data_IF_657585371130
#
_entry.id   IF_657585371130
#
_cell.length_a   1.000
_cell.length_b   1.000
_cell.length_c   1.000
_cell.angle_alpha   90.00
_cell.angle_beta   90.00
_cell.angle_gamma   90.00
#
_symmetry.space_group_name_H-M   'P 1'
#
loop_
_entity.id
_entity.type
_entity.pdbx_description
1 polymer ?
#
# COMPACT_ATOMS: atom_id res chain seq x y z
N UNK A 1 -9.92 7.18 -1.60
CA UNK A 1 -9.13 7.57 -2.34
C UNK A 1 -7.67 8.13 -1.76
N UNK A 2 -6.46 8.18 -2.52
CA UNK A 2 -4.99 8.01 -1.95
C UNK A 2 -4.93 7.34 -0.60
N UNK A 3 -5.18 7.69 0.54
CA UNK A 3 -4.95 7.17 1.98
C UNK A 3 -5.56 5.43 1.54
N UNK A 4 -6.64 5.37 1.22
CA UNK A 4 -7.41 3.98 1.10
C UNK A 4 -6.26 3.02 0.09
N UNK A 5 -5.75 3.31 -0.55
CA UNK A 5 -4.76 3.28 -1.82
C UNK A 5 -3.44 2.57 -0.99
N UNK A 6 -2.83 3.70 -0.21
CA UNK A 6 -1.72 3.19 0.67
C UNK A 6 -2.03 2.27 2.30
N UNK A 7 -3.50 2.59 2.34
CA UNK A 7 -3.77 1.20 3.44
C UNK A 7 -3.74 0.21 2.64
N UNK A 8 -4.01 -0.30 1.93
CA UNK A 8 -4.47 -1.46 1.00
C UNK A 8 -2.87 -2.18 1.10
N UNK A 9 -2.01 -1.32 0.39
CA UNK A 9 -0.44 -1.99 0.60
C UNK A 9 0.05 -2.02 1.59
N UNK A 10 -0.56 -1.54 2.50
CA UNK A 10 -0.11 -1.72 4.22
C UNK A 10 -0.76 -3.04 4.38
N UNK A 11 -1.90 -3.57 4.39
CA UNK A 11 -2.18 -4.60 4.65
C UNK A 11 -2.05 -6.05 3.40
N UNK A 12 -1.54 -6.09 2.04
CA UNK A 12 -0.79 -6.57 1.37
C UNK A 12 0.78 -6.92 1.70
N UNK A 13 1.32 -5.98 2.32
CA UNK A 13 2.99 -6.15 2.32
C UNK A 13 2.97 -6.62 3.94
N UNK A 14 2.19 -6.68 5.19
CA UNK A 14 2.06 -6.44 6.25
C UNK A 14 3.26 -5.40 6.70
N UNK A 15 3.10 -4.24 6.49
CA UNK A 15 3.95 -2.97 6.69
C UNK A 15 2.96 -2.03 7.43
N UNK A 16 3.52 -1.88 8.45
CA UNK A 16 2.78 -0.52 9.27
C UNK A 16 3.21 0.72 8.55
N UNK A 17 2.40 1.66 8.89
CA UNK A 17 2.24 3.18 8.78
C UNK A 17 3.85 3.68 9.45
N UNK A 18 3.94 3.47 10.41
CA UNK A 18 5.81 3.67 11.42
C UNK A 18 6.54 2.93 10.77
N UNK A 19 6.60 1.75 9.73
CA UNK A 19 7.69 1.45 9.10
C UNK A 19 7.98 1.95 8.02
N UNK A 20 6.69 1.82 7.63
CA UNK A 20 7.06 3.22 6.04
C UNK A 20 7.66 4.28 6.64
N UNK A 21 7.44 5.03 7.84
CA UNK A 21 7.80 6.17 7.97
C UNK A 21 9.03 6.54 8.14
N UNK A 22 9.49 5.34 8.97
CA UNK A 22 10.99 4.31 9.33
C UNK A 22 11.64 4.25 7.88
N UNK A 23 11.31 3.92 6.76
CA UNK A 23 12.33 3.24 5.59
C UNK A 23 12.22 4.43 4.46
N UNK A 24 11.54 5.68 4.37
CA UNK A 24 11.06 6.35 3.64
C UNK A 24 11.44 7.64 4.17
N UNK A 25 11.86 8.01 5.14
CA UNK A 25 11.94 9.13 5.69
C UNK A 25 10.94 10.43 5.72
N UNK A 26 9.22 9.84 5.41
CA UNK A 26 8.16 10.37 5.39
C UNK A 26 7.51 10.90 6.80
N UNK A 27 7.61 11.74 7.60
CA UNK A 27 7.16 11.55 8.96
C UNK A 27 5.87 11.05 9.16
N UNK A 28 5.52 10.32 10.18
CA UNK A 28 4.31 9.68 10.62
C UNK A 28 2.78 10.21 10.52
N UNK A 29 3.33 11.58 11.10
CA UNK A 29 1.73 12.36 10.99
C UNK A 29 1.31 13.00 9.40
N UNK A 30 2.03 13.11 8.61
CA UNK A 30 1.77 13.00 7.21
C UNK A 30 0.69 11.95 6.58
N UNK A 31 0.98 10.47 6.80
CA UNK A 31 -0.31 9.96 6.82
C UNK A 31 -1.83 9.99 7.79
N UNK A 32 -1.05 10.56 9.17
CA UNK A 32 -2.43 10.62 9.60
C UNK A 32 -3.08 11.95 8.80
N UNK A 33 -2.61 12.81 8.26
CA UNK A 33 -2.95 14.11 7.76
C UNK A 33 -3.87 13.62 6.47
N UNK A 34 -3.13 12.73 5.70
CA UNK A 34 -3.94 12.05 4.49
C UNK A 34 -4.80 11.67 4.65
N UNK A 35 -5.14 10.62 6.08
CA UNK A 35 -6.17 9.53 6.36
C UNK A 35 -7.39 10.42 6.77
N UNK A 36 -6.95 12.04 7.16
CA UNK A 36 -7.94 12.93 7.50
C UNK A 36 -8.36 14.02 6.89
N UNK A 37 -7.93 13.63 5.78
CA UNK A 37 -8.62 14.97 4.63
C UNK A 37 -7.69 16.39 4.34
N UNK A 38 -6.93 16.39 6.00
CA UNK A 38 -6.36 17.97 6.36
C UNK A 38 -5.47 18.33 5.46
N UNK A 39 -4.30 17.21 4.34
CA UNK A 39 -3.34 17.87 3.45
C UNK A 39 -3.80 16.88 2.11
N UNK A 40 -3.02 17.46 0.82
CA UNK A 40 -3.17 17.16 -0.45
C UNK A 40 -1.46 16.65 -0.49
N UNK A 41 -1.54 15.17 -1.02
CA UNK A 41 -0.25 14.91 -0.92
C UNK A 41 0.86 15.61 -1.83
N UNK A 42 1.67 15.91 -2.21
CA UNK A 42 2.81 16.59 -3.05
C UNK A 42 3.00 14.97 -3.71
N UNK A 43 3.32 15.77 -4.70
CA UNK A 43 3.60 14.50 -5.90
C UNK A 43 5.45 13.60 -5.45
N UNK A 44 6.28 14.38 -4.86
CA UNK A 44 7.22 14.01 -4.32
C UNK A 44 7.02 12.88 -3.83
N UNK A 45 6.13 13.01 -2.77
CA UNK A 45 6.18 11.85 -1.45
C UNK A 45 5.03 10.76 -2.29
N UNK A 46 4.04 11.19 -2.86
CA UNK A 46 3.79 9.64 -3.90
C UNK A 46 4.81 8.94 -4.88
N UNK A 47 5.42 9.77 -5.32
CA UNK A 47 6.73 9.08 -5.94
C UNK A 47 7.72 8.32 -5.01
N UNK A 48 8.22 8.54 -4.13
CA UNK A 48 8.41 7.81 -2.73
C UNK A 48 7.97 6.53 -2.17
N UNK A 49 6.65 6.73 -1.90
CA UNK A 49 5.81 5.48 -1.72
C UNK A 49 5.93 5.14 -3.10
N UNK A 50 5.59 5.09 -4.10
CA UNK A 50 5.80 4.05 -5.79
C UNK A 50 6.70 3.56 -5.25
N UNK A 51 8.19 3.89 -5.36
CA UNK A 51 9.44 3.54 -5.33
C UNK A 51 9.26 2.35 -4.08
N UNK A 52 9.19 2.52 -2.81
CA UNK A 52 9.01 1.91 -1.64
C UNK A 52 8.01 0.58 -1.70
N UNK A 53 7.00 0.65 -2.28
CA UNK A 53 5.89 -0.43 -2.56
C UNK A 53 5.95 -0.96 -4.12
N UNK A 54 6.90 -0.81 -4.60
CA UNK A 54 7.12 -1.10 -6.45
C UNK A 54 5.78 -0.91 -7.47
N UNK A 55 5.00 0.49 -7.12
CA UNK A 55 4.35 0.26 -7.60
C UNK A 55 3.96 1.90 -8.58
N UNK A 56 3.81 1.96 -9.71
CA UNK A 56 3.63 2.72 -10.63
C UNK A 56 2.56 3.89 -9.65
N UNK A 57 3.12 5.57 -9.72
CA UNK A 57 3.09 6.39 -9.30
C UNK A 57 1.21 6.74 -9.52
N UNK A 58 1.14 6.72 -10.52
CA UNK A 58 -0.22 6.49 -10.61
C UNK A 58 -1.71 5.65 -10.25
N UNK A 59 -0.58 4.46 -9.55
CA UNK A 59 -1.63 3.66 -8.58
C UNK A 59 -2.23 4.62 -7.58
N UNK A 60 -1.41 5.85 -7.15
CA UNK A 60 -2.16 6.57 -5.97
C UNK A 60 -3.20 8.24 -6.75
N UNK A 61 -3.47 7.77 -8.27
CA UNK A 61 -3.93 8.95 -8.91
C UNK A 61 -5.76 8.74 -8.74
N UNK A 62 -6.18 9.48 -8.84
CA UNK A 62 -8.03 9.45 -8.42
C UNK A 62 -8.75 8.27 -9.87
N UNK A 63 -8.00 7.72 -10.60
CA UNK A 63 -8.12 6.64 -11.77
C UNK A 63 -9.01 5.25 -11.06
N UNK A 64 -10.24 5.21 -10.95
CA UNK A 64 -11.43 4.44 -10.24
C UNK A 64 -11.55 2.85 -11.42
N UNK A 65 -10.38 2.27 -11.46
CA UNK A 65 -9.84 1.36 -12.63
C UNK A 65 -9.48 0.31 -12.05
N UNK A 66 -9.36 -0.21 -10.44
CA UNK A 66 -8.87 -1.72 -10.08
C UNK A 66 -9.18 -1.89 -9.07
N UNK A 67 -10.72 -2.45 -9.22
CA UNK A 67 -11.23 -3.27 -8.79
C UNK A 67 -11.09 -4.50 -10.29
N UNK A 68 -10.57 -5.85 -10.06
CA UNK A 68 -10.69 -7.19 -10.41
C UNK A 68 -9.62 -7.55 -10.92
N UNK A 69 -8.12 -7.37 -10.83
CA UNK A 69 -7.05 -8.66 -10.66
C UNK A 69 -6.48 -8.81 -10.00
N UNK A 70 -6.48 -9.93 -9.13
CA UNK A 70 -5.40 -10.90 -8.55
C UNK A 70 -6.25 -11.56 -7.01
N UNK A 71 -7.10 -12.42 -7.81
CA UNK A 71 -7.41 -14.10 -6.66
C UNK A 71 -6.66 -14.73 -7.46
N UNK A 72 -6.20 -15.45 -6.83
CA UNK A 72 -5.38 -16.89 -6.38
C UNK A 72 -3.86 -16.80 -7.23
N UNK A 73 -2.76 -17.48 -6.50
CA UNK A 73 -2.55 -18.97 -5.92
C UNK A 73 -1.48 -18.83 -5.49
N UNK A 74 -1.23 -19.08 -3.86
CA UNK A 74 -0.13 -20.07 -3.15
C UNK A 74 -0.50 -20.40 -2.33
N UNK A 75 -1.33 -21.50 -2.06
CA UNK A 75 -1.03 -23.04 -2.00
C UNK A 75 0.45 -23.10 -0.87
N UNK A 76 -0.15 -23.32 0.58
CA UNK A 76 0.94 -24.35 1.54
C UNK A 76 0.08 -25.32 2.36
N UNK A 77 0.30 -26.54 2.05
CA UNK A 77 -0.01 -27.31 3.02
C UNK A 77 -1.16 -28.14 3.16
N UNK A 78 -1.80 -29.34 2.36
CA UNK A 78 -1.35 -30.50 3.34
C UNK A 78 -1.64 -31.73 2.47
N UNK A 79 -0.39 -32.20 1.74
CA UNK A 79 -0.16 -34.06 1.71
C UNK A 79 0.08 -34.58 2.94
N UNK A 80 -1.44 -35.05 3.43
CA UNK A 80 -1.19 -36.14 4.78
C UNK A 80 -1.50 -37.73 4.22
N UNK A 81 -0.50 -38.28 3.77
CA UNK A 81 -0.30 -40.36 3.86
C UNK A 81 -1.30 -40.52 4.56
N UNK A 82 -1.74 -41.97 4.01
CA UNK A 82 -1.92 -43.37 4.36
C UNK A 82 -3.17 -43.70 5.03
N UNK A 83 -4.24 -44.24 4.97
CA UNK A 83 -4.23 -45.89 4.56
C UNK A 83 -4.91 -46.66 4.37
#
# INVERSE_FOLDING_TARGET
MLYEKFSALLAKTGKTAYRVSKDTGIAENIFSYWKAGRSKPKFEKLLILAKYFDVPVEYFSDNEATKKSTMKEEDDDAENKTS
#
